data_IF_516109973934
#
_entry.id   IF_516109973934
#
_cell.length_a   1.000
_cell.length_b   1.000
_cell.length_c   1.000
_cell.angle_alpha   90.00
_cell.angle_beta   90.00
_cell.angle_gamma   90.00
#
_symmetry.space_group_name_H-M   'P 1'
#
loop_
_entity.id
_entity.type
_entity.pdbx_description
1 polymer ?
#
# COMPACT_ATOMS: atom_id res chain seq x y z
N UNK A 1 17.12 -10.28 24.65
CA UNK A 1 16.40 -10.55 23.74
C UNK A 1 16.85 -9.54 23.01
N UNK A 2 17.27 -9.52 21.31
CA UNK A 2 17.74 -8.56 20.19
C UNK A 2 16.75 -8.17 19.56
N UNK A 3 16.81 -6.78 19.04
CA UNK A 3 16.17 -6.71 17.74
C UNK A 3 16.69 -7.64 16.47
N UNK A 4 17.21 -8.61 16.42
CA UNK A 4 17.40 -9.71 15.72
C UNK A 4 16.72 -10.89 15.77
N UNK A 5 16.47 -11.13 16.90
CA UNK A 5 15.51 -12.17 17.86
C UNK A 5 14.01 -11.76 17.19
N UNK A 6 13.69 -10.48 17.84
CA UNK A 6 12.34 -9.93 17.12
C UNK A 6 11.78 -10.15 15.48
N UNK A 7 13.04 -9.82 14.98
CA UNK A 7 12.98 -9.92 13.44
C UNK A 7 12.80 -11.14 13.13
N UNK A 8 13.36 -12.12 13.67
CA UNK A 8 13.48 -13.65 13.25
C UNK A 8 12.42 -14.14 13.44
N UNK A 9 11.31 -14.10 15.22
CA UNK A 9 10.61 -14.17 15.01
C UNK A 9 8.69 -13.83 14.40
N UNK A 10 9.44 -12.18 13.94
CA UNK A 10 8.27 -11.69 13.19
C UNK A 10 8.31 -12.06 11.42
N UNK A 11 9.21 -12.77 11.44
CA UNK A 11 9.56 -13.57 10.17
C UNK A 11 8.82 -14.57 9.92
N UNK A 12 8.84 -15.34 11.20
CA UNK A 12 8.60 -16.36 11.43
C UNK A 12 6.91 -16.57 11.28
N UNK A 13 6.25 -15.91 11.79
CA UNK A 13 5.05 -15.45 11.88
C UNK A 13 4.37 -14.94 11.05
N UNK A 14 5.18 -14.07 9.93
CA UNK A 14 4.39 -13.47 9.09
C UNK A 14 4.12 -14.63 8.23
N UNK A 15 4.35 -15.51 8.40
CA UNK A 15 4.43 -16.96 7.25
C UNK A 15 2.84 -17.60 7.47
N UNK A 16 1.94 -16.98 8.45
CA UNK A 16 0.81 -17.69 8.57
C UNK A 16 -0.43 -17.13 9.01
N UNK A 17 -0.33 -15.63 8.96
CA UNK A 17 -1.49 -14.83 9.20
C UNK A 17 -1.44 -13.51 9.44
N UNK A 18 -2.38 -12.37 8.62
CA UNK A 18 -2.76 -11.30 9.01
C UNK A 18 -1.97 -10.36 7.33
N UNK A 19 -2.28 -10.51 6.05
CA UNK A 19 -1.49 -10.04 5.14
C UNK A 19 -2.58 -9.12 4.41
N UNK A 20 -3.81 -9.11 4.29
CA UNK A 20 -5.13 -8.89 3.45
C UNK A 20 -5.01 -7.19 4.13
N UNK A 21 -5.56 -7.07 5.40
CA UNK A 21 -5.88 -5.61 5.90
C UNK A 21 -4.51 -4.57 5.76
N UNK A 22 -3.28 -5.11 5.94
CA UNK A 22 -2.15 -4.67 6.04
C UNK A 22 -1.97 -3.95 4.58
N UNK A 23 -2.28 -4.69 3.27
CA UNK A 23 -1.68 -4.78 2.07
C UNK A 23 -2.95 -3.62 1.88
N UNK A 24 -4.02 -3.75 1.82
CA UNK A 24 -5.07 -2.89 1.53
C UNK A 24 -5.01 -1.53 2.04
N UNK A 25 -3.95 -1.24 3.21
CA UNK A 25 -3.68 0.41 3.14
C UNK A 25 -2.50 0.71 2.12
N UNK A 26 -1.48 -0.31 2.33
CA UNK A 26 -0.10 -0.24 1.44
C UNK A 26 -0.73 0.26 0.05
N UNK A 27 -1.66 -0.48 -0.42
CA UNK A 27 -1.94 -0.40 -1.97
C UNK A 27 -2.81 1.08 -1.78
N UNK A 28 -3.49 1.24 -0.99
CA UNK A 28 -4.26 2.49 -0.80
C UNK A 28 -3.81 3.72 -0.61
N UNK A 29 -2.18 4.16 -0.57
CA UNK A 29 -0.99 4.98 -0.06
C UNK A 29 -0.46 5.13 -1.10
N UNK A 30 0.01 3.78 -1.89
CA UNK A 30 0.64 3.81 -3.51
C UNK A 30 -0.74 4.41 -4.30
N UNK A 31 -1.49 3.95 -4.23
CA UNK A 31 -2.56 4.83 -5.10
C UNK A 31 -2.87 6.07 -4.78
N UNK A 32 -2.59 6.88 -3.75
CA UNK A 32 -3.49 8.20 -3.13
C UNK A 32 -1.78 8.85 -3.54
N UNK A 33 -0.69 8.22 -3.88
CA UNK A 33 0.36 9.28 -4.04
C UNK A 33 0.02 9.22 -5.51
N UNK A 34 -0.14 8.47 -6.27
CA UNK A 34 0.10 8.43 -7.87
C UNK A 34 -0.86 9.63 -8.19
N UNK A 35 -2.36 9.50 -7.24
CA UNK A 35 -3.97 10.74 -7.53
C UNK A 35 -3.21 11.97 -7.57
N UNK A 36 -2.62 12.09 -6.17
CA UNK A 36 -1.51 13.54 -6.19
C UNK A 36 -0.95 13.82 -7.07
N UNK A 37 0.06 12.74 -7.46
CA UNK A 37 1.27 13.10 -8.45
C UNK A 37 0.57 13.96 -9.76
N UNK A 38 -0.16 12.91 -10.08
CA UNK A 38 -0.67 12.37 -11.64
C UNK A 38 -1.74 14.07 -12.10
N UNK A 39 -2.50 13.76 -10.64
CA UNK A 39 -4.03 14.96 -10.66
C UNK A 39 -3.81 16.17 -10.36
N UNK A 40 -2.63 16.67 -9.20
CA UNK A 40 -2.80 17.45 -8.47
C UNK A 40 -4.18 16.98 -7.33
N UNK A 41 -4.79 16.24 -7.12
CA UNK A 41 -6.21 16.33 -6.22
C UNK A 41 -5.72 16.23 -5.10
N UNK A 42 -6.37 17.22 -4.21
CA UNK A 42 -6.09 17.26 -2.51
C UNK A 42 -5.98 15.88 -1.67
N UNK A 43 -5.17 16.18 -1.24
CA UNK A 43 -4.79 14.73 -0.57
C UNK A 43 -6.18 14.11 0.24
N UNK A 44 -6.92 15.24 0.80
CA UNK A 44 -7.65 15.53 1.83
C UNK A 44 -9.37 14.73 1.68
N UNK A 45 -8.85 14.89 -0.10
CA UNK A 45 -10.21 14.45 -0.82
C UNK A 45 -10.61 13.03 -1.09
N UNK A 46 -9.24 12.42 -0.95
CA UNK A 46 -8.86 11.13 -1.56
C UNK A 46 -9.21 10.00 0.08
N UNK A 47 -10.51 9.45 0.09
CA UNK A 47 -10.46 8.57 1.33
C UNK A 47 -10.69 7.45 0.70
N UNK A 48 -11.27 5.64 1.03
CA UNK A 48 -11.42 4.46 0.78
C UNK A 48 -12.67 4.78 -0.21
N UNK A 49 -13.88 5.17 0.31
CA UNK A 49 -14.99 5.61 0.08
C UNK A 49 -15.29 6.67 -0.92
N UNK A 50 -13.90 7.44 -1.07
CA UNK A 50 -14.18 8.48 -2.21
C UNK A 50 -14.40 7.87 -3.35
N UNK A 51 -15.26 8.90 -4.52
CA UNK A 51 -15.73 7.75 -5.90
C UNK A 51 -14.50 8.83 -6.83
N UNK A 52 -13.92 7.95 -7.52
CA UNK A 52 -13.39 8.34 -8.51
C UNK A 52 -13.50 9.66 -9.43
N UNK A 53 -14.72 8.97 -9.67
CA UNK A 53 -15.52 10.28 -10.84
C UNK A 53 -15.93 11.95 -9.54
N UNK A 54 -16.37 11.70 -8.88
CA UNK A 54 -16.35 12.90 -7.75
C UNK A 54 -15.07 14.13 -7.73
N UNK A 55 -13.81 12.88 -7.81
CA UNK A 55 -12.54 13.89 -8.17
C UNK A 55 -12.42 14.24 -9.42
N UNK A 56 -12.17 13.76 -10.32
CA UNK A 56 -12.09 13.76 -11.34
C UNK A 56 -13.23 13.28 -13.07
N UNK A 57 -13.30 14.03 -13.83
CA UNK A 57 -13.61 13.78 -14.71
C UNK A 57 -13.52 12.25 -15.87
N UNK A 58 -14.39 11.78 -16.82
CA UNK A 58 -13.62 10.66 -17.62
C UNK A 58 -12.51 11.06 -18.25
N UNK A 59 -12.62 11.69 -18.79
CA UNK A 59 -11.63 12.31 -19.80
C UNK A 59 -10.52 12.57 -18.92
N UNK A 60 -10.39 13.33 -18.09
CA UNK A 60 -9.11 13.18 -17.10
C UNK A 60 -8.32 12.10 -16.77
N UNK A 61 -9.26 11.06 -16.03
CA UNK A 61 -9.18 9.51 -15.99
C UNK A 61 -8.51 8.94 -17.22
N UNK A 62 -9.28 8.99 -17.89
CA UNK A 62 -8.89 8.00 -19.70
C UNK A 62 -7.07 8.87 -19.66
N UNK A 63 -7.43 10.22 -20.02
CA UNK A 63 -5.84 10.77 -20.39
C UNK A 63 -4.88 10.56 -19.09
N UNK A 64 -5.09 10.48 -18.48
CA UNK A 64 -3.80 10.47 -17.14
C UNK A 64 -3.71 8.84 -16.55
N UNK A 65 -4.57 7.39 -17.17
CA UNK A 65 -4.40 6.35 -16.82
C UNK A 65 -3.11 5.75 -16.99
N UNK A 66 -2.85 5.80 -18.21
CA UNK A 66 -1.25 5.60 -18.38
C UNK A 66 -0.32 6.15 -17.59
N UNK A 67 -0.02 6.92 -17.27
CA UNK A 67 0.89 7.70 -16.40
C UNK A 67 0.63 7.22 -14.98
N UNK A 68 -0.58 7.04 -14.40
CA UNK A 68 -0.65 6.95 -13.16
C UNK A 68 -0.52 5.40 -13.52
N UNK A 69 -0.55 4.13 -14.26
CA UNK A 69 -0.08 3.06 -14.10
C UNK A 69 1.76 2.98 -14.17
N UNK A 70 2.40 3.80 -14.81
CA UNK A 70 3.68 3.93 -14.96
C UNK A 70 4.27 4.18 -13.31
N UNK A 71 3.48 5.51 -12.32
CA UNK A 71 3.93 5.45 -11.40
C UNK A 71 3.59 4.77 -10.30
N UNK A 72 2.44 3.71 -10.11
CA UNK A 72 2.22 2.87 -9.37
C UNK A 72 2.53 1.45 -8.77
N UNK A 73 3.41 1.51 -9.84
CA UNK A 73 4.51 0.24 -10.48
C UNK A 73 4.25 -0.94 -9.89
N UNK A 74 2.47 -1.39 -9.94
CA UNK A 74 1.58 -2.33 -10.12
C UNK A 74 0.70 -2.34 -11.42
N UNK A 75 0.57 -3.92 -12.25
CA UNK A 75 -0.20 -3.88 -12.68
C UNK A 75 -1.83 -3.27 -12.66
N UNK A 76 -2.45 -2.25 -13.17
CA UNK A 76 -3.47 -1.80 -13.25
C UNK A 76 -4.81 -1.99 -13.98
N UNK A 77 -5.74 -2.47 -13.46
CA UNK A 77 -6.75 -3.04 -14.30
C UNK A 77 -6.88 -1.84 -15.45
N UNK A 78 -7.52 -2.63 -16.70
CA UNK A 78 -7.70 -2.25 -17.78
C UNK A 78 -8.85 -0.80 -17.69
N UNK A 79 -8.66 0.49 -17.75
CA UNK A 79 -9.33 1.50 -17.84
C UNK A 79 -10.44 0.74 -19.23
N UNK A 80 -11.16 -0.01 -19.24
CA UNK A 80 -12.33 0.01 -20.01
C UNK A 80 -13.56 0.97 -19.61
N UNK A 81 -12.97 1.87 -20.32
CA UNK A 81 -14.20 3.02 -20.57
C UNK A 81 -15.67 2.80 -21.15
N UNK A 82 -16.76 3.03 -20.74
CA UNK A 82 -17.84 1.92 -20.88
C UNK A 82 -18.09 0.71 -21.65
N UNK A 83 -18.49 -0.32 -20.79
CA UNK A 83 -18.56 -1.59 -21.15
C UNK A 83 -19.41 -1.06 -22.79
N UNK A 84 -18.97 -1.20 -23.85
CA UNK A 84 -19.62 -1.70 -25.06
C UNK A 84 -20.55 -2.71 -24.95
N UNK A 85 -21.31 -3.03 -24.49
CA UNK A 85 -22.32 -4.45 -24.24
C UNK A 85 -23.08 -4.33 -25.33
N UNK A 86 -23.45 -5.66 -25.91
CA UNK A 86 -24.13 -5.65 -26.98
C UNK A 86 -25.54 -5.04 -27.42
N UNK A 87 -26.06 -4.69 -25.59
CA UNK A 87 -27.47 -4.18 -25.62
C UNK A 87 -27.41 -2.49 -25.01
N UNK A 88 -26.77 -1.99 -25.40
CA UNK A 88 -26.83 -0.70 -24.47
C UNK A 88 -25.85 -0.05 -23.61
N UNK A 89 -25.65 1.43 -23.70
CA UNK A 89 -24.60 2.02 -23.16
C UNK A 89 -24.97 1.50 -21.28
N UNK A 90 -23.56 0.45 -20.86
CA UNK A 90 -23.99 0.35 -19.22
C UNK A 90 -22.40 1.98 -19.26
N UNK A 91 -23.19 2.73 -18.48
CA UNK A 91 -22.24 3.42 -17.36
C UNK A 91 -21.23 2.72 -16.67
N UNK A 92 -20.10 3.31 -17.28
CA UNK A 92 -18.83 2.97 -16.92
C UNK A 92 -19.22 2.70 -15.32
N UNK A 93 -18.95 1.64 -14.78
CA UNK A 93 -19.00 1.50 -13.14
C UNK A 93 -17.98 2.20 -12.52
N UNK A 94 -18.55 3.18 -11.73
CA UNK A 94 -17.92 3.90 -10.62
C UNK A 94 -17.68 3.81 -9.85
N UNK A 95 -16.15 3.38 -9.86
CA UNK A 95 -15.54 2.88 -8.48
C UNK A 95 -15.36 3.97 -7.29
N UNK A 96 -15.19 3.49 -6.54
CA UNK A 96 -14.62 4.20 -5.27
C UNK A 96 -12.59 3.56 -5.30
N UNK A 97 -12.60 4.34 -4.62
CA UNK A 97 -10.99 4.08 -4.18
C UNK A 97 -10.49 2.87 -3.19
N UNK A 98 -11.73 2.15 -2.46
CA UNK A 98 -11.69 0.99 -2.03
C UNK A 98 -11.72 0.02 -2.96
N UNK A 99 -12.29 -0.33 -3.76
CA UNK A 99 -13.09 -0.99 -5.55
C UNK A 99 -11.59 -0.66 -6.00
N UNK A 100 -10.61 0.12 -6.42
CA UNK A 100 -9.95 -0.14 -7.64
C UNK A 100 -8.44 -0.54 -6.60
N UNK A 101 -8.57 -0.34 -5.00
CA UNK A 101 -7.76 -1.18 -4.40
C UNK A 101 -7.58 -2.08 -4.50
N UNK A 102 -8.59 -2.91 -4.65
CA UNK A 102 -9.48 -3.83 -4.47
C UNK A 102 -8.87 -4.87 -5.51
N UNK A 103 -9.29 -4.13 -7.10
CA UNK A 103 -8.52 -5.13 -7.97
C UNK A 103 -7.38 -4.71 -8.42
N UNK A 104 -6.67 -3.66 -8.13
CA UNK A 104 -4.79 -3.48 -7.73
C UNK A 104 -4.31 -4.43 -7.06
N UNK A 105 -4.88 -4.96 -5.88
CA UNK A 105 -4.70 -6.01 -4.75
C UNK A 105 -4.31 -7.73 -5.51
N UNK A 106 -5.84 -7.35 -6.16
CA UNK A 106 -6.40 -8.91 -7.01
C UNK A 106 -5.33 -9.15 -8.60
N UNK A 107 -4.89 -7.77 -8.81
CA UNK A 107 -3.99 -8.36 -10.24
C UNK A 107 -2.63 -8.22 -9.81
N UNK A 108 -1.91 -7.95 -8.70
CA UNK A 108 -0.84 -8.10 -8.31
C UNK A 108 -0.62 -8.85 -6.78
N UNK A 109 -0.97 -9.87 -6.76
CA UNK A 109 -1.39 -10.32 -5.39
C UNK A 109 0.16 -11.25 -5.34
N UNK A 110 0.60 -11.87 -6.05
CA UNK A 110 2.32 -12.12 -5.89
C UNK A 110 3.19 -11.26 -5.60
N UNK A 111 3.59 -10.21 -6.84
CA UNK A 111 4.32 -9.01 -6.16
C UNK A 111 3.66 -8.50 -5.37
N UNK A 112 2.75 -8.46 -4.44
CA UNK A 112 2.81 -7.53 -3.14
C UNK A 112 2.89 -8.47 -2.12
N UNK A 113 2.62 -9.99 -2.13
CA UNK A 113 3.00 -10.74 -1.00
C UNK A 113 4.38 -11.06 -0.96
N UNK A 114 5.06 -10.92 -2.18
CA UNK A 114 6.59 -10.75 -2.33
C UNK A 114 7.54 -9.31 -1.44
N UNK A 115 6.66 -8.40 -1.75
CA UNK A 115 7.00 -7.19 -0.84
C UNK A 115 6.78 -7.22 0.31
N UNK A 116 5.61 -7.49 0.68
CA UNK A 116 4.96 -7.64 1.93
C UNK A 116 5.74 -8.61 2.78
N UNK A 117 6.54 -9.33 2.81
CA UNK A 117 6.97 -10.37 3.36
C UNK A 117 8.85 -10.68 3.18
N UNK A 118 8.80 -9.40 2.44
CA UNK A 118 10.51 -9.35 1.90
C UNK A 118 11.43 -9.03 3.71
N UNK A 119 12.51 -9.35 3.51
CA UNK A 119 12.98 -9.13 4.83
C UNK A 119 13.63 -7.80 5.03
N UNK A 120 13.66 -6.70 3.94
CA UNK A 120 14.21 -5.14 4.41
C UNK A 120 12.72 -4.64 5.25
N UNK A 121 11.66 -4.56 4.86
CA UNK A 121 10.16 -4.93 5.17
C UNK A 121 9.60 -4.67 6.30
N UNK A 122 10.19 -6.25 6.71
CA UNK A 122 10.48 -6.81 8.17
C UNK A 122 10.91 -5.95 9.22
N UNK A 123 12.26 -6.18 8.69
CA UNK A 123 13.21 -5.26 9.03
C UNK A 123 12.56 -4.08 9.57
N UNK A 124 12.38 -2.84 8.77
CA UNK A 124 12.39 -1.55 9.20
C UNK A 124 10.74 -1.30 9.93
N UNK A 125 10.06 -2.76 10.35
CA UNK A 125 8.90 -2.28 10.91
C UNK A 125 9.23 -2.47 12.09
N UNK A 126 9.87 -3.63 12.38
CA UNK A 126 10.86 -4.20 13.84
C UNK A 126 11.80 -2.60 13.92
N UNK A 127 11.91 -1.79 13.50
CA UNK A 127 12.94 -0.57 13.43
C UNK A 127 11.95 -0.01 13.90
N UNK A 128 10.94 0.78 13.21
CA UNK A 128 9.77 1.68 13.22
C UNK A 128 9.32 1.29 15.04
N UNK A 129 8.71 0.38 15.09
CA UNK A 129 7.85 -0.07 16.36
C UNK A 129 9.11 0.32 17.47
N UNK A 130 10.11 -0.03 17.20
CA UNK A 130 11.13 -0.02 18.50
C UNK A 130 11.22 1.31 19.02
N UNK A 131 11.82 2.20 17.91
CA UNK A 131 11.93 3.46 18.11
C UNK A 131 10.94 4.22 18.73
N UNK A 132 9.63 3.94 17.98
CA UNK A 132 8.03 4.60 18.78
C UNK A 132 8.23 4.01 19.70
N UNK A 133 8.08 2.77 20.87
CA UNK A 133 8.41 2.67 21.66
C UNK A 133 9.30 3.03 22.87
N UNK A 134 10.42 3.04 22.35
CA UNK A 134 11.32 3.24 23.12
C UNK A 134 12.00 4.57 23.31
N UNK A 135 11.81 5.59 22.52
CA UNK A 135 12.27 6.48 22.01
C UNK A 135 13.34 6.69 21.16
N UNK A 136 13.98 5.91 21.03
CA UNK A 136 15.46 5.98 21.38
C UNK A 136 16.11 6.48 19.52
N UNK A 137 17.12 6.55 18.82
CA UNK A 137 17.92 6.80 17.50
C UNK A 137 17.21 5.58 16.78
N UNK A 138 16.85 5.63 15.55
CA UNK A 138 16.76 4.58 14.61
C UNK A 138 17.94 3.99 14.19
N UNK A 139 19.69 4.82 14.59
CA UNK A 139 20.79 4.16 14.56
C UNK A 139 20.98 3.16 15.08
N UNK A 140 20.31 3.45 16.67
CA UNK A 140 20.70 2.62 17.78
C UNK A 140 20.21 1.21 17.70
N UNK A 141 18.95 1.00 16.33
CA UNK A 141 18.67 -0.21 16.42
C UNK A 141 19.34 -0.81 15.49
N UNK A 142 20.55 -2.01 15.53
CA UNK A 142 20.60 -2.91 14.97
C UNK A 142 20.65 -4.19 15.49
N UNK A 143 20.38 -5.03 14.68
CA UNK A 143 20.37 -6.80 14.58
C UNK A 143 20.65 -7.52 15.57
N UNK A 144 22.10 -6.77 16.00
CA UNK A 144 22.39 -7.24 17.49
C UNK A 144 22.03 -6.36 18.37
N UNK A 145 21.60 -5.46 18.31
CA UNK A 145 21.35 -4.54 19.71
C UNK A 145 20.47 -5.18 20.81
N UNK A 146 20.71 -5.23 22.18
CA UNK A 146 19.78 -5.81 23.05
C UNK A 146 18.84 -4.84 23.28
N UNK A 147 17.97 -5.26 23.36
CA UNK A 147 16.19 -4.27 24.31
C UNK A 147 16.93 -3.96 25.30
N UNK A 148 17.23 -4.89 26.44
CA UNK A 148 17.60 -4.20 27.84
C UNK A 148 18.92 -3.76 28.15
N UNK A 149 19.91 -4.67 27.46
CA UNK A 149 21.20 -3.60 27.85
C UNK A 149 21.70 -2.67 27.00
N UNK A 150 20.87 -2.15 25.67
CA UNK A 150 21.45 -1.54 24.81
C UNK A 150 20.48 0.09 25.19
N UNK A 151 19.13 -0.78 24.84
CA UNK A 151 17.83 0.23 25.02
C UNK A 151 17.33 0.98 25.89
N UNK A 152 17.92 -0.04 26.96
CA UNK A 152 17.33 0.09 28.58
C UNK A 152 15.45 -0.57 28.36
N UNK A 153 15.58 -1.21 27.98
CA UNK A 153 14.02 -2.05 28.41
C UNK A 153 13.98 -2.73 29.35
N UNK A 154 13.10 -2.26 30.39
CA UNK A 154 12.74 -3.22 31.86
C UNK A 154 11.92 -4.54 31.66
#
# INVERSE_FOLDING_TARGET
>A
MTAGDVYDYVRARLGDKTESECLSQKVFYKLRRALIANYRIDRNLISPDTNLNDLLTYKEIEEGWPFLQMFIDLETPDFIGAQRGWIGFKPAQVLTIREIVGRLIGLNATKLAIEVNSDENIWQRVVDVTVRQLNVNREDVQKHTSFARDLGMD
#
